data_IF_442835725215
#
_entry.id   IF_442835725215
#
_cell.length_a   1.000
_cell.length_b   1.000
_cell.length_c   1.000
_cell.angle_alpha   90.00
_cell.angle_beta   90.00
_cell.angle_gamma   90.00
#
_symmetry.space_group_name_H-M   'P 1'
#
loop_
_entity.id
_entity.type
_entity.pdbx_description
1 polymer ?
#
# COMPACT_ATOMS: atom_id res chain seq x y z
N UNK A 1 -55.90 25.14 12.55
CA UNK A 1 -55.05 24.12 12.79
C UNK A 1 -53.34 24.44 11.89
N UNK A 2 -52.57 24.39 12.96
CA UNK A 2 -50.61 24.68 12.57
C UNK A 2 -50.68 22.99 12.22
N UNK A 3 -50.04 23.30 11.14
CA UNK A 3 -49.57 22.23 9.74
C UNK A 3 -47.94 22.10 11.18
N UNK A 4 -47.47 20.97 11.86
CA UNK A 4 -46.46 20.69 11.57
C UNK A 4 -45.60 20.04 11.10
N UNK A 5 -44.50 20.82 10.19
CA UNK A 5 -43.60 20.37 8.81
C UNK A 5 -42.71 19.29 9.96
N UNK A 6 -42.75 18.25 9.68
CA UNK A 6 -41.55 16.84 9.98
C UNK A 6 -40.42 17.28 8.95
N UNK A 7 -39.57 17.65 9.23
CA UNK A 7 -38.20 17.65 8.87
C UNK A 7 -37.51 15.98 9.38
N UNK A 8 -37.41 15.15 7.97
CA UNK A 8 -36.59 13.74 8.37
C UNK A 8 -35.21 14.11 7.90
N UNK A 9 -34.68 13.86 9.10
CA UNK A 9 -32.69 14.29 8.39
C UNK A 9 -32.51 12.67 8.51
N UNK A 10 -32.30 12.19 6.82
CA UNK A 10 -32.26 11.34 6.61
C UNK A 10 -30.12 11.04 6.61
N UNK A 11 -30.06 10.49 7.83
CA UNK A 11 -28.33 10.05 7.58
C UNK A 11 -27.90 9.02 7.10
N UNK A 12 -27.03 9.75 5.73
CA UNK A 12 -26.73 8.38 4.61
C UNK A 12 -25.29 7.48 5.55
N UNK A 13 -25.54 6.43 6.63
CA UNK A 13 -24.87 5.90 7.41
C UNK A 13 -23.99 4.99 6.12
N UNK A 14 -23.27 5.78 5.91
CA UNK A 14 -21.79 5.09 4.81
C UNK A 14 -21.05 3.86 5.95
N UNK A 15 -21.53 2.63 5.38
CA UNK A 15 -20.61 1.36 5.80
C UNK A 15 -19.47 1.57 4.83
N UNK A 16 -18.43 2.45 5.47
CA UNK A 16 -16.95 2.16 4.73
C UNK A 16 -16.95 0.68 5.49
N UNK A 17 -17.04 -0.58 4.10
CA UNK A 17 -16.01 -1.58 4.08
C UNK A 17 -14.57 -0.98 4.25
N UNK A 18 -14.11 -1.16 5.29
CA UNK A 18 -12.58 -0.64 5.50
C UNK A 18 -12.46 -2.26 5.18
N UNK A 19 -11.54 -2.42 3.58
CA UNK A 19 -10.87 -2.98 3.01
C UNK A 19 -9.39 -2.99 3.38
N UNK A 20 -8.69 -4.05 3.32
CA UNK A 20 -7.02 -4.18 3.36
C UNK A 20 -6.05 -3.07 2.97
N UNK A 21 -5.73 -2.62 3.66
CA UNK A 21 -5.03 -0.98 3.88
C UNK A 21 -3.57 -0.83 4.23
N UNK A 22 -3.31 0.15 4.24
CA UNK A 22 -1.53 0.62 4.86
C UNK A 22 -2.73 1.72 5.66
N UNK A 23 -1.82 1.62 7.16
CA UNK A 23 -2.11 2.94 7.81
C UNK A 23 -0.83 3.21 8.74
N UNK A 24 -0.61 4.47 9.39
CA UNK A 24 0.68 5.20 10.00
C UNK A 24 -0.26 4.93 11.16
N UNK A 25 1.01 4.13 12.20
CA UNK A 25 0.68 4.56 13.77
C UNK A 25 0.82 6.02 14.09
N UNK A 26 0.02 6.54 15.10
CA UNK A 26 0.11 7.99 15.66
C UNK A 26 -0.27 8.25 16.70
N UNK A 27 0.22 7.96 17.75
CA UNK A 27 -0.19 7.84 19.08
C UNK A 27 1.34 9.27 19.98
N UNK A 28 0.13 10.04 20.73
CA UNK A 28 1.14 10.95 21.78
C UNK A 28 2.19 10.29 22.73
N UNK A 29 1.84 9.07 22.86
CA UNK A 29 3.27 8.77 23.66
C UNK A 29 4.24 8.11 23.38
N UNK A 30 4.14 8.03 22.24
CA UNK A 30 5.44 7.67 20.80
C UNK A 30 5.00 6.39 20.82
N UNK A 31 4.07 5.70 20.79
CA UNK A 31 4.24 4.39 20.70
C UNK A 31 2.83 3.37 20.87
N UNK A 32 2.23 2.47 20.30
CA UNK A 32 0.99 1.77 20.60
C UNK A 32 1.26 0.34 20.88
N UNK A 33 0.48 -0.17 22.32
CA UNK A 33 0.74 -1.45 22.79
C UNK A 33 -0.11 -2.56 21.58
N UNK A 34 0.57 -3.05 20.99
CA UNK A 34 -0.51 -3.91 20.40
C UNK A 34 -0.81 -5.63 21.04
N UNK A 35 -1.98 -5.59 21.13
CA UNK A 35 -2.81 -6.92 22.13
C UNK A 35 -2.88 -8.24 21.10
N UNK A 36 -3.14 -8.82 21.99
CA UNK A 36 -3.55 -10.83 21.31
C UNK A 36 -4.87 -10.59 20.57
N UNK A 37 -5.48 -9.79 21.62
CA UNK A 37 -7.44 -9.97 21.10
C UNK A 37 -7.39 -8.43 20.50
N UNK A 38 -8.59 -8.37 19.85
CA UNK A 38 -9.35 -7.28 19.95
C UNK A 38 -10.36 -6.28 21.16
N UNK A 39 -9.25 -6.17 22.38
CA UNK A 39 -9.72 -5.94 23.74
C UNK A 39 -8.85 -5.09 24.16
N UNK A 40 -9.21 -3.85 24.71
CA UNK A 40 -8.31 -3.16 25.76
C UNK A 40 -8.43 -3.86 26.50
N UNK A 41 -8.50 -4.73 27.49
CA UNK A 41 -8.02 -5.73 28.61
C UNK A 41 -7.18 -6.79 28.12
N UNK A 42 -7.11 -7.25 27.14
CA UNK A 42 -5.99 -7.79 26.54
C UNK A 42 -5.21 -8.62 26.47
N UNK A 43 -4.00 -8.99 27.02
CA UNK A 43 -2.44 -9.45 26.78
C UNK A 43 -2.22 -8.25 26.23
N UNK A 44 -1.05 -7.74 26.49
CA UNK A 44 0.01 -7.10 25.66
C UNK A 44 1.02 -7.63 25.40
N UNK A 45 1.00 -8.00 23.82
CA UNK A 45 2.38 -9.02 22.98
C UNK A 45 3.07 -8.25 22.29
N UNK A 46 3.35 -6.78 22.24
CA UNK A 46 4.05 -5.61 21.69
C UNK A 46 3.85 -4.74 21.25
N UNK A 47 5.10 -3.50 21.10
CA UNK A 47 4.60 -2.61 20.64
C UNK A 47 4.75 -2.06 19.45
N UNK A 48 4.30 -0.88 18.54
CA UNK A 48 4.19 -0.30 17.09
C UNK A 48 5.13 1.17 17.84
N UNK A 49 5.35 1.56 17.13
CA UNK A 49 6.11 2.70 17.56
C UNK A 49 5.28 3.99 16.51
N UNK A 50 5.35 5.22 17.12
CA UNK A 50 4.50 6.39 15.75
C UNK A 50 5.46 6.69 14.80
N UNK A 51 4.68 6.74 13.79
CA UNK A 51 5.40 6.74 12.41
C UNK A 51 5.43 5.59 11.68
N UNK A 52 5.63 5.15 12.47
CA UNK A 52 5.61 3.14 12.05
C UNK A 52 4.38 3.00 10.73
N UNK A 53 4.60 2.29 9.72
CA UNK A 53 3.71 2.14 8.74
C UNK A 53 3.40 0.32 9.03
N UNK A 54 2.17 0.09 9.15
CA UNK A 54 1.48 -0.81 9.46
C UNK A 54 0.45 -1.37 8.34
N UNK A 55 0.21 -2.45 7.56
CA UNK A 55 -0.61 -3.07 7.22
C UNK A 55 -2.04 -3.69 7.80
N UNK A 56 -2.97 -2.95 7.65
CA UNK A 56 -4.04 -3.74 8.40
C UNK A 56 -5.28 -4.43 7.48
N UNK A 57 -5.25 -6.11 8.11
CA UNK A 57 -5.26 -7.13 7.12
C UNK A 57 -6.94 -7.27 7.12
N UNK A 58 -7.66 -7.31 7.81
CA UNK A 58 -9.01 -7.62 8.39
C UNK A 58 -9.96 -6.38 8.23
N UNK A 59 -11.29 -6.45 7.64
CA UNK A 59 -12.20 -5.11 8.27
C UNK A 59 -12.42 -5.52 9.60
N UNK A 60 -12.60 -3.78 9.95
CA UNK A 60 -12.64 -3.47 11.42
C UNK A 60 -13.55 -4.58 12.25
N UNK A 61 -13.08 -4.84 13.05
CA UNK A 61 -14.04 -5.45 14.66
C UNK A 61 -14.05 -4.08 15.22
N UNK A 62 -14.95 -2.98 14.77
CA UNK A 62 -15.47 -2.00 14.93
C UNK A 62 -14.26 -1.00 15.18
N UNK A 63 -13.35 -0.88 16.65
CA UNK A 63 -12.60 -0.31 16.66
C UNK A 63 -11.18 -0.61 17.21
N UNK A 64 -11.44 -2.12 16.90
CA UNK A 64 -9.62 -2.57 16.48
C UNK A 64 -9.34 -3.22 14.77
N UNK A 65 -8.12 -3.02 14.48
CA UNK A 65 -7.40 -3.04 13.16
C UNK A 65 -6.61 -4.50 13.73
N UNK A 66 -6.64 -5.73 12.97
CA UNK A 66 -5.99 -6.90 13.08
C UNK A 66 -4.60 -5.88 12.12
N UNK A 67 -3.35 -6.52 12.85
CA UNK A 67 -2.06 -5.92 12.20
C UNK A 67 -1.09 -7.35 11.72
N UNK A 68 -0.15 -7.48 11.64
CA UNK A 68 0.90 -8.62 11.69
C UNK A 68 0.58 -9.82 12.76
N UNK A 69 0.76 -9.08 13.67
CA UNK A 69 0.96 -9.93 15.14
C UNK A 69 0.04 -9.35 15.83
N UNK A 70 -1.38 -9.36 15.81
CA UNK A 70 -2.22 -8.92 16.67
C UNK A 70 -3.36 -7.71 16.60
N UNK A 71 -3.56 -6.62 17.21
CA UNK A 71 -4.66 -5.81 17.43
C UNK A 71 -4.54 -4.56 17.90
N UNK A 72 -4.95 -3.42 16.92
CA UNK A 72 -4.54 -2.04 17.24
C UNK A 72 -5.73 -1.68 17.68
N UNK A 73 -6.13 -0.51 18.49
CA UNK A 73 -6.97 0.45 18.32
C UNK A 73 -6.83 1.19 17.26
N UNK A 74 -8.22 1.66 16.52
CA UNK A 74 -8.14 2.34 15.38
C UNK A 74 -8.21 4.07 15.53
N UNK A 75 -8.14 4.22 17.11
CA UNK A 75 -8.17 5.57 17.09
C UNK A 75 -6.69 5.85 17.19
N UNK A 76 -5.66 4.86 16.99
CA UNK A 76 -4.21 5.06 16.61
C UNK A 76 -3.55 4.65 15.55
N UNK A 77 -4.53 4.50 14.44
CA UNK A 77 -4.33 4.80 12.94
C UNK A 77 -4.32 6.24 12.24
N UNK A 78 -4.00 6.38 11.47
CA UNK A 78 -3.92 7.25 10.17
C UNK A 78 -3.85 6.38 9.02
N UNK A 79 -4.83 6.20 8.28
CA UNK A 79 -4.88 5.41 6.64
C UNK A 79 -4.13 6.25 5.71
N UNK A 80 -3.46 5.54 5.06
CA UNK A 80 -2.75 5.91 4.14
C UNK A 80 -4.06 6.60 3.07
N UNK A 81 -4.42 5.80 2.68
CA UNK A 81 -5.91 6.25 1.78
C UNK A 81 -6.49 7.69 2.28
N UNK A 82 -6.69 8.36 3.05
CA UNK A 82 -7.05 9.29 3.81
C UNK A 82 -5.67 10.38 3.75
N UNK A 83 -4.74 10.41 3.39
CA UNK A 83 -3.70 11.57 2.66
C UNK A 83 -4.75 11.97 1.51
N UNK A 84 -4.32 13.44 1.05
CA UNK A 84 -4.56 13.84 -0.24
C UNK A 84 -4.02 13.03 -1.41
N UNK A 85 -5.26 13.20 -1.60
CA UNK A 85 -5.27 11.83 -3.32
C UNK A 85 -3.95 12.66 -4.60
N UNK A 86 -3.34 11.84 -5.09
CA UNK A 86 -2.98 12.31 -6.17
C UNK A 86 -3.68 11.72 -7.48
N UNK A 87 -4.81 12.01 -8.52
CA UNK A 87 -5.64 11.28 -8.90
C UNK A 87 -4.60 10.77 -10.11
N UNK A 88 -5.21 9.57 -10.57
CA UNK A 88 -4.40 9.35 -12.57
C UNK A 88 -4.94 10.02 -13.08
N UNK A 89 -3.94 10.35 -14.14
CA UNK A 89 -4.33 10.91 -15.32
C UNK A 89 -4.80 9.93 -16.63
N UNK A 90 -4.01 8.60 -16.01
CA UNK A 90 -3.74 7.80 -17.32
C UNK A 90 -3.46 6.09 -16.52
N UNK A 91 -4.08 5.30 -16.72
CA UNK A 91 -4.45 3.69 -16.01
C UNK A 91 -4.49 3.33 -17.33
N UNK A 92 -3.57 2.04 -17.95
CA UNK A 92 -3.46 0.77 -18.02
C UNK A 92 -2.12 -0.13 -17.93
N UNK A 93 -2.39 -1.26 -18.88
CA UNK A 93 -1.57 -2.36 -18.78
C UNK A 93 -0.07 -2.03 -18.66
N UNK A 94 0.50 -0.87 -19.47
CA UNK A 94 2.05 -0.68 -19.42
C UNK A 94 2.19 0.47 -18.73
N UNK A 95 1.33 1.20 -18.41
CA UNK A 95 1.50 2.43 -17.90
C UNK A 95 0.50 3.26 -16.74
N UNK A 96 0.84 3.89 -15.99
CA UNK A 96 -0.01 4.56 -15.20
C UNK A 96 0.61 6.26 -14.67
N UNK A 97 -0.37 6.92 -14.89
CA UNK A 97 0.72 8.62 -14.31
C UNK A 97 -0.45 9.31 -13.58
N UNK A 98 0.19 9.88 -12.43
CA UNK A 98 -0.67 10.47 -11.67
C UNK A 98 -0.59 12.13 -11.45
N UNK A 99 -1.68 12.89 -10.90
CA UNK A 99 -0.77 14.16 -10.97
C UNK A 99 -1.77 14.94 -10.19
N UNK A 100 -1.06 16.14 -9.17
CA UNK A 100 -1.50 17.02 -8.51
C UNK A 100 -0.92 18.19 -8.33
N UNK A 101 -0.95 19.30 -8.41
CA UNK A 101 -0.10 20.43 -8.54
C UNK A 101 0.94 20.28 -9.01
N UNK A 102 1.96 20.50 -7.93
CA UNK A 102 3.31 20.09 -8.59
C UNK A 102 3.92 18.66 -7.79
N UNK A 103 3.23 17.64 -7.82
CA UNK A 103 2.90 16.03 -8.22
C UNK A 103 3.03 15.22 -9.02
N UNK A 104 4.33 14.65 -9.61
CA UNK A 104 4.12 13.67 -10.76
C UNK A 104 4.37 12.17 -10.57
N UNK A 105 3.23 11.19 -10.47
CA UNK A 105 4.05 9.98 -10.73
C UNK A 105 3.96 9.58 -11.82
N UNK A 106 5.10 8.59 -12.15
CA UNK A 106 5.22 7.98 -13.45
C UNK A 106 5.57 6.76 -13.27
N UNK A 107 4.61 5.29 -13.71
CA UNK A 107 5.15 3.83 -13.54
C UNK A 107 4.83 3.02 -14.94
N UNK A 108 6.15 2.68 -15.77
CA UNK A 108 5.70 1.95 -16.49
C UNK A 108 6.15 0.77 -16.34
N UNK A 109 5.69 -0.48 -17.23
CA UNK A 109 5.65 -1.84 -16.92
C UNK A 109 5.51 -2.41 -18.33
N UNK A 110 6.53 -3.91 -18.52
CA UNK A 110 6.34 -4.82 -19.47
C UNK A 110 6.21 -5.76 -19.44
N UNK A 111 6.17 -6.58 -20.49
CA UNK A 111 6.26 -8.38 -20.66
C UNK A 111 7.78 -8.64 -20.28
N UNK A 112 7.45 -9.47 -19.28
CA UNK A 112 8.99 -10.05 -18.44
C UNK A 112 9.81 -11.06 -20.07
N UNK A 113 10.79 -11.18 -19.77
CA UNK A 113 11.05 -12.27 -20.46
C UNK A 113 12.56 -13.20 -19.97
N UNK A 114 10.96 -14.09 -19.56
CA UNK A 114 11.57 -15.18 -18.53
C UNK A 114 12.94 -16.04 -19.11
N UNK A 115 13.03 -16.44 -20.46
CA UNK A 115 14.20 -17.36 -21.05
C UNK A 115 15.62 -16.44 -21.10
N UNK A 116 15.63 -15.28 -20.93
CA UNK A 116 16.61 -14.90 -20.48
C UNK A 116 16.97 -14.23 -19.71
N UNK A 117 15.95 -14.65 -18.36
CA UNK A 117 16.61 -14.21 -17.22
C UNK A 117 16.52 -15.22 -16.09
N UNK A 118 16.00 -16.54 -16.47
CA UNK A 118 16.11 -17.86 -16.25
C UNK A 118 17.28 -18.29 -15.15
N UNK A 119 18.39 -18.03 -15.41
CA UNK A 119 19.49 -17.74 -14.89
C UNK A 119 19.46 -17.81 -13.31
N UNK A 120 19.01 -16.19 -13.12
CA UNK A 120 18.79 -15.15 -11.93
C UNK A 120 17.88 -15.62 -11.09
N UNK A 121 16.91 -17.01 -10.98
CA UNK A 121 16.20 -17.84 -10.33
C UNK A 121 17.01 -18.56 -9.95
N UNK A 122 16.74 -18.87 -8.63
CA UNK A 122 17.08 -19.60 -7.63
C UNK A 122 16.55 -21.37 -8.37
N UNK A 123 15.01 -21.43 -8.47
CA UNK A 123 14.41 -22.37 -9.61
C UNK A 123 13.61 -21.90 -10.34
N UNK A 124 13.40 -23.26 -11.37
CA UNK A 124 12.76 -22.75 -12.72
C UNK A 124 10.92 -23.04 -12.69
N UNK A 125 10.76 -23.66 -11.21
CA UNK A 125 9.42 -23.86 -10.86
C UNK A 125 8.41 -23.23 -9.92
N UNK A 126 9.35 -23.06 -9.30
CA UNK A 126 8.81 -22.41 -7.84
C UNK A 126 9.96 -21.68 -7.39
N UNK A 127 10.46 -20.78 -8.26
CA UNK A 127 11.47 -19.55 -8.04
C UNK A 127 11.22 -18.34 -6.94
N UNK A 128 11.37 -18.87 -5.78
CA UNK A 128 11.19 -18.18 -4.42
C UNK A 128 12.28 -17.14 -4.69
N UNK A 129 13.20 -16.82 -5.11
CA UNK A 129 14.21 -15.81 -5.23
C UNK A 129 14.73 -15.64 -6.84
N UNK A 130 14.85 -13.85 -7.07
CA UNK A 130 15.14 -13.79 -8.32
C UNK A 130 16.17 -12.78 -8.34
N UNK A 131 17.64 -12.79 -8.25
CA UNK A 131 18.86 -12.12 -8.26
C UNK A 131 18.58 -11.95 -6.42
N UNK A 132 18.97 -12.56 -5.65
CA UNK A 132 18.68 -12.84 -4.45
C UNK A 132 18.17 -12.28 -3.31
N UNK A 133 16.94 -11.93 -4.01
CA UNK A 133 15.39 -11.16 -3.78
C UNK A 133 14.38 -12.24 -3.73
N UNK A 134 13.65 -12.17 -2.68
CA UNK A 134 12.53 -13.32 -2.24
C UNK A 134 11.52 -12.51 -3.73
N UNK A 135 10.55 -13.63 -4.57
CA UNK A 135 9.60 -12.97 -5.85
C UNK A 135 8.36 -12.97 -4.77
N UNK A 136 7.69 -11.52 -5.62
CA UNK A 136 6.78 -11.64 -5.53
C UNK A 136 5.62 -11.01 -6.61
N UNK A 137 4.69 -11.69 -6.45
CA UNK A 137 3.39 -11.87 -7.35
C UNK A 137 3.37 -13.63 -8.04
N UNK A 138 3.97 -14.03 -7.85
CA UNK A 138 3.86 -15.44 -8.40
C UNK A 138 3.45 -16.49 -7.80
N UNK A 139 2.57 -17.38 -8.58
CA UNK A 139 2.46 -18.77 -7.34
C UNK A 139 2.33 -19.80 -8.66
N UNK A 140 3.68 -20.73 -8.52
CA UNK A 140 3.82 -21.71 -9.46
C UNK A 140 3.94 -21.29 -11.04
N UNK A 141 3.83 -20.16 -10.80
CA UNK A 141 3.86 -19.88 -12.48
C UNK A 141 5.12 -19.00 -13.01
N UNK A 142 5.48 -18.52 -14.07
CA UNK A 142 6.25 -18.31 -14.91
C UNK A 142 5.92 -16.91 -15.07
N UNK A 143 6.66 -15.33 -14.48
CA UNK A 143 6.78 -14.14 -14.32
C UNK A 143 6.51 -13.86 -15.86
N UNK A 144 4.84 -13.08 -16.28
CA UNK A 144 4.69 -12.41 -17.48
C UNK A 144 4.70 -10.54 -17.50
N UNK A 145 5.12 -10.15 -16.34
CA UNK A 145 5.52 -8.62 -16.37
C UNK A 145 6.07 -8.31 -15.49
N UNK A 146 6.94 -7.30 -15.60
CA UNK A 146 7.21 -7.09 -14.42
C UNK A 146 7.40 -4.74 -14.37
N UNK A 147 7.67 -4.36 -13.49
CA UNK A 147 7.84 -2.68 -13.36
C UNK A 147 9.58 -2.63 -14.07
N UNK A 148 9.22 -1.67 -15.37
CA UNK A 148 10.43 -1.51 -15.79
C UNK A 148 10.92 0.37 -14.93
N UNK A 149 10.11 1.05 -14.37
CA UNK A 149 10.39 2.54 -13.95
C UNK A 149 9.28 2.90 -12.85
N UNK A 150 9.79 3.12 -11.88
CA UNK A 150 9.21 3.90 -11.00
C UNK A 150 9.33 5.35 -10.57
N UNK A 151 8.59 6.53 -10.99
CA UNK A 151 9.42 8.22 -11.63
C UNK A 151 8.66 9.11 -10.62
N UNK A 152 8.86 9.77 -8.93
CA UNK A 152 8.41 10.55 -8.95
C UNK A 152 8.46 11.81 -9.10
N UNK A 153 7.82 13.10 -9.02
CA UNK A 153 8.29 14.15 -8.92
C UNK A 153 7.76 15.11 -7.85
N UNK A 154 8.17 16.14 -7.41
CA UNK A 154 7.69 16.75 -6.42
C UNK A 154 8.50 18.19 -6.10
N UNK A 155 7.69 18.88 -7.11
CA UNK A 155 8.24 20.30 -7.32
C UNK A 155 9.50 19.96 -8.27
N UNK A 156 10.58 20.49 -8.08
CA UNK A 156 11.55 20.66 -9.00
C UNK A 156 12.55 18.86 -9.25
N UNK A 157 12.22 18.37 -7.71
CA UNK A 157 12.60 17.12 -7.39
C UNK A 157 12.42 15.83 -8.25
N UNK A 158 13.05 15.60 -9.11
CA UNK A 158 12.61 14.24 -9.38
C UNK A 158 13.65 13.11 -9.05
N UNK A 159 12.84 12.02 -8.63
CA UNK A 159 13.12 10.97 -7.64
C UNK A 159 12.96 9.78 -8.61
N UNK A 160 14.12 8.77 -8.51
CA UNK A 160 13.46 7.48 -9.48
C UNK A 160 13.58 6.49 -8.08
N UNK A 161 13.10 5.19 -7.98
CA UNK A 161 12.70 3.91 -7.18
C UNK A 161 13.61 3.39 -8.23
N UNK A 162 14.65 2.59 -7.13
CA UNK A 162 15.58 1.94 -7.23
C UNK A 162 15.40 0.63 -7.91
N UNK A 163 16.40 0.00 -9.23
CA UNK A 163 15.80 -0.93 -9.88
C UNK A 163 16.01 -2.30 -9.10
N UNK A 164 16.58 -2.47 -7.75
CA UNK A 164 16.84 -3.51 -7.04
C UNK A 164 15.41 -3.11 -6.32
N UNK A 165 14.68 -2.62 -6.24
CA UNK A 165 13.55 -2.09 -5.28
C UNK A 165 12.13 -2.81 -6.40
N UNK A 166 11.93 -2.93 -7.10
CA UNK A 166 11.02 -3.21 -8.04
C UNK A 166 11.32 -4.57 -9.21
N UNK A 167 12.54 -4.72 -9.19
CA UNK A 167 12.70 -5.98 -9.99
C UNK A 167 12.55 -7.46 -9.82
N UNK A 168 12.13 -7.32 -8.44
CA UNK A 168 11.83 -8.93 -7.77
C UNK A 168 10.25 -8.75 -7.44
N UNK A 169 9.34 -7.95 -8.04
CA UNK A 169 7.52 -8.11 -8.09
C UNK A 169 7.54 -7.95 -9.97
N UNK A 170 6.13 -8.91 -9.76
CA UNK A 170 6.21 -9.74 -10.64
C UNK A 170 4.24 -9.51 -10.82
N UNK A 171 4.08 -9.63 -12.20
CA UNK A 171 2.26 -9.85 -12.57
C UNK A 171 2.14 -8.31 -11.98
N UNK A 172 2.71 -7.27 -12.62
CA UNK A 172 2.56 -5.77 -12.07
C UNK A 172 0.72 -5.39 -13.03
N UNK A 173 0.29 -4.93 -11.89
CA UNK A 173 -1.44 -4.54 -12.11
C UNK A 173 -1.29 -2.62 -11.67
N UNK A 174 -1.10 -2.08 -12.73
CA UNK A 174 -0.99 -0.25 -12.77
C UNK A 174 -2.51 -0.17 -12.53
N UNK A 175 -3.07 -0.51 -12.49
CA UNK A 175 -4.92 0.04 -12.74
C UNK A 175 -5.35 -0.36 -11.03
N UNK A 176 -4.64 -0.94 -10.09
CA UNK A 176 -4.73 -0.94 -9.15
C UNK A 176 -3.64 -0.42 -8.60
N UNK A 177 -3.36 0.50 -8.95
CA UNK A 177 -2.26 1.77 -8.29
C UNK A 177 -3.02 2.88 -7.65
N UNK A 178 -2.61 3.18 -6.57
CA UNK A 178 -3.45 4.75 -6.18
C UNK A 178 -2.12 5.07 -5.27
N UNK A 179 -2.28 6.83 -5.28
CA UNK A 179 -0.81 7.90 -4.93
C UNK A 179 -1.46 8.53 -3.94
N UNK A 180 -0.56 8.93 -3.11
CA UNK A 180 -1.36 10.35 -1.55
C UNK A 180 -0.34 10.32 -1.13
N UNK A 181 -0.97 12.06 -0.63
CA UNK A 181 0.44 12.87 -0.34
C UNK A 181 0.07 13.23 1.21
N UNK A 182 1.00 13.61 1.86
CA UNK A 182 1.09 14.35 3.19
C UNK A 182 1.80 15.29 2.92
N UNK A 183 0.86 16.51 3.12
CA UNK A 183 1.82 17.79 2.63
C UNK A 183 2.28 18.12 3.96
N UNK A 184 2.01 17.81 5.15
CA UNK A 184 2.48 18.32 6.13
C UNK A 184 3.70 17.38 6.59
N UNK A 185 4.49 16.41 6.36
CA UNK A 185 5.60 15.89 6.36
C UNK A 185 6.15 15.62 4.88
N UNK A 186 6.10 15.81 4.11
CA UNK A 186 6.37 16.15 2.65
C UNK A 186 6.51 14.85 2.17
N UNK A 187 5.80 13.86 2.21
CA UNK A 187 5.66 12.57 2.29
C UNK A 187 4.40 11.84 1.00
N UNK A 188 5.21 11.33 0.08
CA UNK A 188 4.15 10.65 -0.69
C UNK A 188 4.58 8.80 -1.49
N UNK A 189 3.36 8.58 -1.11
CA UNK A 189 2.85 7.07 -1.25
C UNK A 189 2.54 6.33 -2.39
N UNK A 190 3.12 5.74 -2.96
CA UNK A 190 1.99 4.82 -3.98
C UNK A 190 2.41 3.21 -3.30
N UNK A 191 0.76 3.04 -3.23
CA UNK A 191 0.14 2.10 -2.98
C UNK A 191 -0.17 1.28 -4.42
N UNK A 192 0.22 -0.41 -4.39
CA UNK A 192 -0.38 -0.87 -5.68
C UNK A 192 -0.57 -2.64 -4.87
N UNK A 193 -1.85 -3.03 -5.59
CA UNK A 193 -2.58 -4.06 -5.67
C UNK A 193 -2.21 -5.31 -6.88
N UNK A 194 -1.10 -5.79 -6.72
CA UNK A 194 -0.45 -6.51 -8.15
C UNK A 194 -1.08 -8.10 -7.87
N UNK A 195 -0.86 -8.93 -9.30
CA UNK A 195 -1.34 -10.08 -9.03
C UNK A 195 -2.40 -10.36 -9.18
N UNK A 196 -3.19 -11.40 -9.22
CA UNK A 196 -4.37 -12.19 -8.65
C UNK A 196 -4.60 -13.32 -8.45
N UNK A 197 -5.09 -14.08 -7.43
CA UNK A 197 -5.45 -15.19 -6.90
C UNK A 197 -4.47 -15.04 -5.56
N UNK A 198 -3.83 -16.22 -5.67
CA UNK A 198 -2.75 -16.85 -4.51
C UNK A 198 -1.34 -16.04 -4.74
N UNK A 199 -1.20 -15.38 -5.43
CA UNK A 199 -0.56 -14.41 -6.05
C UNK A 199 -0.09 -13.06 -5.56
N UNK A 200 -1.42 -12.92 -5.01
CA UNK A 200 -1.66 -11.32 -4.56
C UNK A 200 -0.88 -10.70 -3.88
N UNK A 201 0.12 -9.50 -3.94
CA UNK A 201 0.01 -8.69 -3.33
C UNK A 201 0.45 -7.66 -3.10
N UNK A 202 0.11 -6.81 -1.81
CA UNK A 202 0.36 -5.06 -2.00
C UNK A 202 1.86 -4.64 -1.96
N UNK A 203 1.63 -3.64 -2.39
CA UNK A 203 3.00 -2.72 -2.44
C UNK A 203 2.56 -1.10 -1.79
N UNK A 204 3.72 -0.77 -0.95
CA UNK A 204 3.69 0.85 -0.83
C UNK A 204 5.11 1.16 -0.68
N UNK A 205 5.41 2.10 -1.94
CA UNK A 205 6.94 2.73 -1.80
C UNK A 205 6.50 4.37 -1.47
N UNK A 206 7.36 4.80 -0.54
CA UNK A 206 7.29 5.42 -0.05
C UNK A 206 8.68 6.71 0.34
N UNK A 207 8.19 8.05 -0.51
CA UNK A 207 9.02 8.77 -0.86
C UNK A 207 9.14 10.12 0.26
N UNK A 208 10.13 10.47 0.85
CA UNK A 208 9.88 11.87 1.75
C UNK A 208 10.60 12.29 1.72
N UNK A 209 10.56 13.62 1.32
CA UNK A 209 11.54 14.88 1.40
C UNK A 209 12.15 14.69 -0.13
N UNK A 210 11.66 14.30 -1.09
CA UNK A 210 12.00 14.19 -2.06
C UNK A 210 13.24 12.89 -2.51
N UNK A 211 13.82 12.37 -1.27
CA UNK A 211 14.25 11.27 -1.26
C UNK A 211 13.09 10.01 -1.04
N UNK A 212 13.81 8.75 -1.95
CA UNK A 212 13.17 7.14 -1.43
C UNK A 212 13.75 6.91 -0.66
N UNK A 213 12.90 6.68 0.65
CA UNK A 213 12.94 5.65 1.65
C UNK A 213 13.06 4.84 2.03
N UNK A 214 11.69 3.56 1.35
CA UNK A 214 11.49 2.45 1.25
C UNK A 214 10.55 1.78 0.94
N UNK A 215 10.30 0.37 0.77
CA UNK A 215 8.89 -0.48 0.06
C UNK A 215 8.65 -0.75 1.50
N UNK A 216 7.28 -1.29 1.56
CA UNK A 216 6.33 -2.53 1.96
C UNK A 216 5.67 -3.29 1.29
N UNK A 217 5.40 -4.77 1.54
CA UNK A 217 5.07 -5.60 0.77
C UNK A 217 4.51 -6.85 1.44
N UNK A 218 3.32 -6.67 1.52
CA UNK A 218 2.42 -7.32 2.62
C UNK A 218 1.71 -8.63 1.38
N UNK A 219 1.24 -9.70 1.91
CA UNK A 219 0.10 -10.84 1.46
C UNK A 219 -1.43 -9.87 1.79
N UNK A 220 -2.20 -9.78 0.84
CA UNK A 220 -2.92 -8.90 1.98
C UNK A 220 -4.35 -10.09 2.15
N UNK A 221 -4.37 -11.08 2.57
CA UNK A 221 -4.99 -12.46 3.40
C UNK A 221 -4.32 -12.84 4.30
#
# INVERSE_FOLDING_TARGET
>A
MKTKKIFLLVSALSVQLSFAQFAKIVDKDGYVNVRENADANSKIIGKLNSDEIVYIFEPDNKNWANVSNGYVHNSRLKYIKSYESVPPTVRDANKAIFKSGNIKVNITSGKFNFKENEKDFTSTLNGDYYKEQQVWGLDGTIPKTHYLSITAQIGNKTVQIPTKEIENLFQVDNKNTTCYYDRINDILYISMLNSEGAGTYTGLFIIEKGEYKKRILEIPF
#
